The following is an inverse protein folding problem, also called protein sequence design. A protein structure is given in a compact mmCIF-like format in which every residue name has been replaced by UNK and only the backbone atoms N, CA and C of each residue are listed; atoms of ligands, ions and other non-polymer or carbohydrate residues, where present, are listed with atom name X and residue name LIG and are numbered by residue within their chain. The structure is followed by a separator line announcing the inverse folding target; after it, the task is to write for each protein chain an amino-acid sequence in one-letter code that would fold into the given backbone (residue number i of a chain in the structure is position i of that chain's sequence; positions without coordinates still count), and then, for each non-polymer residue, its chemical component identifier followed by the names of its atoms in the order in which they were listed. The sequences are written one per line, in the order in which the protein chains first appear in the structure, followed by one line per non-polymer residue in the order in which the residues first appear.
data_IF_660887449670
#
_entry.id   IF_660887449670
#
_cell.length_a   1.000
_cell.length_b   1.000
_cell.length_c   1.000
_cell.angle_alpha   90.00
_cell.angle_beta   90.00
_cell.angle_gamma   90.00
#
_symmetry.space_group_name_H-M   'P 1'
#
loop_
_entity.id
_entity.type
_entity.pdbx_description
1 polymer ?
#
# COMPACT_ATOMS: atom_id res chain seq x y z
N UNK A 1 -17.51 -8.61 -4.61
CA UNK A 1 -16.65 -9.07 -5.10
C UNK A 1 -16.35 -9.62 -5.25
N UNK A 2 -16.22 -10.31 -5.88
CA UNK A 2 -15.41 -11.42 -5.85
C UNK A 2 -15.35 -11.17 -7.33
N UNK A 3 -15.32 -11.44 -7.74
CA UNK A 3 -14.96 -11.60 -8.55
C UNK A 3 -14.71 -12.96 -9.08
N UNK A 4 -14.80 -13.80 -9.77
CA UNK A 4 -14.58 -14.74 -9.89
C UNK A 4 -13.47 -16.08 -10.26
N UNK A 5 -13.39 -16.35 -10.90
CA UNK A 5 -12.60 -17.13 -10.97
C UNK A 5 -11.58 -16.95 -11.46
N UNK A 6 -10.93 -16.62 -12.20
CA UNK A 6 -9.91 -16.69 -12.21
C UNK A 6 -9.41 -15.57 -11.83
N UNK A 7 -10.38 -14.64 -11.07
CA UNK A 7 -9.93 -14.34 -10.00
C UNK A 7 -8.88 -15.03 -9.23
N UNK A 8 -9.12 -15.79 -9.48
CA UNK A 8 -8.50 -16.83 -8.03
C UNK A 8 -7.45 -16.69 -7.77
N UNK A 9 -6.75 -15.52 -8.28
CA UNK A 9 -4.96 -14.52 -7.76
C UNK A 9 -5.53 -13.89 -7.00
N UNK A 10 -6.48 -13.41 -6.57
CA UNK A 10 -6.70 -12.41 -5.11
C UNK A 10 -6.54 -13.25 -4.22
N UNK A 11 -6.90 -14.75 -3.84
CA UNK A 11 -6.76 -15.72 -3.24
C UNK A 11 -5.29 -15.88 -2.82
N UNK A 12 -4.35 -15.82 -4.12
CA UNK A 12 -2.82 -15.97 -4.09
C UNK A 12 -1.81 -15.02 -3.59
N UNK A 13 -2.81 -13.41 -3.48
CA UNK A 13 -2.05 -12.71 -3.45
C UNK A 13 -1.49 -11.97 -1.96
N UNK A 14 -0.41 -12.03 -1.35
CA UNK A 14 0.26 -12.03 -0.31
C UNK A 14 0.30 -10.34 -0.27
N UNK A 15 0.26 -9.83 0.84
CA UNK A 15 0.61 -8.36 0.92
C UNK A 15 1.46 -7.99 1.95
N UNK A 16 2.49 -7.73 2.39
CA UNK A 16 3.41 -7.40 3.26
C UNK A 16 3.92 -6.35 3.98
N UNK A 17 3.67 -5.94 4.56
CA UNK A 17 3.69 -4.63 5.57
C UNK A 17 4.31 -4.42 6.30
N UNK A 18 5.77 -3.85 6.05
CA UNK A 18 6.72 -3.60 7.02
C UNK A 18 7.22 -2.00 7.28
N UNK A 19 6.19 -1.75 9.23
CA UNK A 19 6.71 -0.32 10.12
C UNK A 19 8.43 -0.44 9.52
N UNK A 20 8.85 0.73 9.21
CA UNK A 20 9.97 1.69 9.38
C UNK A 20 10.28 2.15 10.40
N UNK A 21 9.53 3.45 10.59
CA UNK A 21 9.67 4.37 11.39
C UNK A 21 8.02 4.69 12.12
N UNK A 22 8.22 5.44 12.61
CA UNK A 22 6.92 6.32 13.25
C UNK A 22 5.56 6.20 12.63
N UNK A 23 6.20 6.43 11.27
CA UNK A 23 5.33 7.07 10.09
C UNK A 23 5.31 6.43 8.55
N UNK A 24 6.41 5.63 8.25
CA UNK A 24 6.32 4.95 7.15
C UNK A 24 6.62 3.59 7.31
N UNK A 25 5.57 3.20 6.29
CA UNK A 25 6.00 1.44 5.82
C UNK A 25 6.32 0.98 4.81
N UNK A 26 7.32 -0.41 4.59
CA UNK A 26 7.41 -0.18 3.50
C UNK A 26 6.62 -1.44 3.41
N UNK A 27 5.86 -1.73 1.99
CA UNK A 27 4.90 -2.43 1.79
C UNK A 27 5.24 -3.27 0.56
N UNK A 28 5.42 -4.82 0.30
CA UNK A 28 5.64 -5.49 -0.77
C UNK A 28 4.82 -5.88 -1.16
N UNK A 29 4.28 -6.05 -2.94
CA UNK A 29 2.76 -6.94 -3.49
C UNK A 29 3.84 -7.38 -4.23
N UNK A 30 3.46 -8.85 -4.37
CA UNK A 30 4.28 -9.17 -5.79
C UNK A 30 5.66 -9.17 -5.25
N UNK A 31 6.19 -8.76 -6.09
CA UNK A 31 7.56 -8.54 -6.72
C UNK A 31 8.06 -6.52 -6.24
N UNK A 32 6.70 -6.12 -6.47
CA UNK A 32 6.79 -4.90 -6.50
C UNK A 32 6.80 -4.21 -4.47
N UNK A 33 7.80 -2.95 -4.59
CA UNK A 33 7.87 -2.94 -3.25
C UNK A 33 7.71 -1.36 -3.30
N UNK A 34 6.61 -0.69 -2.44
CA UNK A 34 6.03 0.73 -2.41
C UNK A 34 6.23 0.95 -1.04
N UNK A 35 6.53 2.66 -0.85
CA UNK A 35 6.98 3.35 0.39
C UNK A 35 5.15 3.72 0.78
N UNK A 36 5.09 3.77 1.77
CA UNK A 36 3.60 4.66 2.27
C UNK A 36 4.64 5.29 3.21
N UNK A 37 4.09 6.92 3.36
CA UNK A 37 4.65 7.99 4.32
C UNK A 37 3.44 8.79 4.40
N UNK A 38 3.97 9.60 5.92
CA UNK A 38 2.97 10.87 5.71
C UNK A 38 3.45 12.02 5.75
N UNK A 39 2.87 12.93 5.16
CA UNK A 39 3.24 14.23 4.84
C UNK A 39 4.48 15.10 5.80
N UNK A 40 4.99 16.06 5.71
CA UNK A 40 5.79 16.10 6.83
C UNK A 40 5.24 17.19 7.77
N UNK A 41 3.90 18.05 7.45
CA UNK A 41 2.72 18.17 8.48
C UNK A 41 2.36 17.43 9.23
N UNK A 42 2.31 16.26 8.80
CA UNK A 42 1.83 15.17 9.57
C UNK A 42 2.69 14.58 10.91
N UNK A 43 3.83 15.13 10.31
CA UNK A 43 4.99 14.23 11.16
C UNK A 43 5.91 12.96 10.29
N UNK A 44 5.44 12.85 9.04
CA UNK A 44 5.97 12.32 7.96
C UNK A 44 7.56 12.63 7.19
N UNK A 45 8.12 12.08 6.39
CA UNK A 45 9.03 12.41 5.44
C UNK A 45 8.88 12.56 4.30
N UNK A 46 7.45 12.43 3.76
CA UNK A 46 7.08 12.73 2.19
C UNK A 46 7.98 11.66 1.68
N UNK A 47 7.99 10.38 2.01
CA UNK A 47 8.79 9.24 1.18
C UNK A 47 7.95 8.53 0.26
N UNK A 48 6.78 8.30 0.41
CA UNK A 48 5.56 8.51 -0.88
C UNK A 48 4.82 8.20 -0.11
N UNK A 49 3.64 7.82 -1.34
CA UNK A 49 2.08 8.53 -0.53
C UNK A 49 1.63 8.11 0.27
N UNK A 50 0.50 8.81 0.99
CA UNK A 50 -0.13 8.33 2.58
C UNK A 50 -0.99 7.33 2.36
N UNK A 51 -1.38 6.58 3.52
CA UNK A 51 -2.18 5.21 3.17
C UNK A 51 -3.42 5.93 2.64
N UNK A 52 -3.62 7.15 3.07
CA UNK A 52 -4.77 7.45 2.35
C UNK A 52 -4.97 8.02 1.05
N UNK A 53 -3.86 8.03 0.73
CA UNK A 53 -3.28 8.26 -0.92
C UNK A 53 -3.55 6.94 -1.51
N UNK A 54 -3.18 6.30 -1.05
CA UNK A 54 -3.19 4.34 -1.80
C UNK A 54 -4.78 4.34 -1.83
N UNK A 55 -5.89 5.02 -0.76
CA UNK A 55 -6.74 4.12 -0.81
C UNK A 55 -7.77 4.77 -2.08
N UNK A 56 -7.12 6.19 -2.03
CA UNK A 56 -7.55 6.87 -3.04
C UNK A 56 -7.44 6.31 -4.44
N UNK A 57 -6.09 6.49 -5.04
CA UNK A 57 -5.62 5.59 -5.99
C UNK A 57 -6.15 4.12 -6.56
N UNK A 58 -6.58 3.25 -5.53
CA UNK A 58 -6.96 2.27 -5.76
C UNK A 58 -8.47 2.35 -5.92
N UNK A 59 -9.34 3.40 -5.47
CA UNK A 59 -10.56 3.56 -5.68
C UNK A 59 -10.84 4.29 -7.29
N UNK A 60 -9.80 5.07 -7.88
CA UNK A 60 -9.58 5.66 -9.06
C UNK A 60 -9.40 4.88 -10.33
N UNK A 61 -8.62 4.04 -10.08
CA UNK A 61 -8.22 2.83 -10.88
C UNK A 61 -9.00 1.98 -11.33
#
# INVERSE_FOLDING_TARGET
MYLTEEKQDIKKTVISVKQIDSFASQVKARHFTLISDEKPWNGGKNRGPSPLEYIMVGLGA
#
